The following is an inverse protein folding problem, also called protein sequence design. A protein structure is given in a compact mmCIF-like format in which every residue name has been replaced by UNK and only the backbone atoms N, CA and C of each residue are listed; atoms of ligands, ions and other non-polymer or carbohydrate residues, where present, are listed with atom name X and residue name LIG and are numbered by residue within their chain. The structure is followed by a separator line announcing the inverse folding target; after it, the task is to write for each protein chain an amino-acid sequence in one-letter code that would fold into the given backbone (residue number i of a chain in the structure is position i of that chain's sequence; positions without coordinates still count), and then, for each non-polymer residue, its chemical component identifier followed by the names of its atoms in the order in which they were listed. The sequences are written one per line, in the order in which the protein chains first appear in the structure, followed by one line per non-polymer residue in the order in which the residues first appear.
data_IF_234171249596
#
_entry.id   IF_234171249596
#
_cell.length_a   1.000
_cell.length_b   1.000
_cell.length_c   1.000
_cell.angle_alpha   90.00
_cell.angle_beta   90.00
_cell.angle_gamma   90.00
#
_symmetry.space_group_name_H-M   'P 1'
#
loop_
_entity.id
_entity.type
_entity.pdbx_description
1 polymer ?
#
# COMPACT_ATOMS: atom_id res chain seq x y z
N UNK A 1 20.33 -7.26 27.19
CA UNK A 1 19.37 -8.33 26.94
C UNK A 1 17.87 -7.32 27.52
N UNK A 2 16.69 -7.74 26.38
CA UNK A 2 15.99 -6.93 26.26
C UNK A 2 14.98 -7.29 27.51
N UNK A 3 14.88 -6.58 28.46
CA UNK A 3 13.67 -6.75 29.64
C UNK A 3 12.80 -6.61 28.89
N UNK A 4 11.60 -7.87 29.40
CA UNK A 4 10.52 -8.36 28.70
C UNK A 4 9.34 -7.64 29.33
N UNK A 5 9.46 -7.18 30.18
CA UNK A 5 8.24 -5.57 31.02
C UNK A 5 8.34 -4.14 29.95
N UNK A 6 9.48 -4.37 28.73
CA UNK A 6 9.25 -2.94 27.63
C UNK A 6 8.30 -3.56 26.43
N UNK A 7 7.89 -4.85 26.72
CA UNK A 7 7.03 -4.73 25.31
C UNK A 7 4.87 -4.61 26.28
N UNK A 8 5.06 -3.70 26.41
CA UNK A 8 3.90 -2.68 27.10
C UNK A 8 2.78 -1.86 26.14
N UNK A 9 2.82 -1.87 24.28
CA UNK A 9 1.70 -1.52 23.87
C UNK A 9 1.22 -2.74 22.91
N UNK A 10 -0.02 -2.88 22.76
CA UNK A 10 -1.05 -4.13 22.03
C UNK A 10 -1.17 -3.40 21.08
N UNK A 11 -0.47 -4.50 19.68
CA UNK A 11 -0.49 -4.30 18.14
C UNK A 11 -1.58 -5.79 18.22
N UNK A 12 -2.24 -5.00 17.10
CA UNK A 12 -2.90 -5.89 16.00
C UNK A 12 -2.46 -6.51 14.61
N UNK A 13 -1.85 -7.49 14.34
CA UNK A 13 -1.27 -8.31 12.95
C UNK A 13 -2.59 -8.49 12.07
N UNK A 14 -2.56 -8.03 10.95
CA UNK A 14 -3.49 -7.59 10.12
C UNK A 14 -2.73 -8.44 8.91
N UNK A 15 -3.98 -9.69 8.53
CA UNK A 15 -3.41 -10.56 6.58
C UNK A 15 -4.61 -9.98 6.02
N UNK A 16 -4.34 -9.97 4.53
CA UNK A 16 -4.58 -9.69 3.54
C UNK A 16 -6.12 -10.69 3.36
N UNK A 17 -7.26 -10.47 3.59
CA UNK A 17 -8.15 -11.88 2.96
C UNK A 17 -9.07 -11.40 2.28
N UNK A 18 -9.49 -12.18 1.11
CA UNK A 18 -9.89 -12.14 0.27
C UNK A 18 -11.00 -12.48 -0.11
N UNK A 19 -12.09 -11.96 0.08
CA UNK A 19 -13.88 -12.50 -0.28
C UNK A 19 -14.74 -12.19 -1.73
N UNK A 20 -14.92 -12.62 -2.30
CA UNK A 20 -15.18 -12.51 -4.03
C UNK A 20 -14.15 -11.86 -4.68
N UNK A 21 -14.80 -10.65 -4.99
CA UNK A 21 -14.48 -9.73 -5.72
C UNK A 21 -13.65 -8.36 -4.80
N UNK A 22 -13.64 -8.62 -3.23
CA UNK A 22 -13.11 -7.78 -2.25
C UNK A 22 -12.34 -8.19 -1.71
N UNK A 23 -11.02 -7.23 -1.85
CA UNK A 23 -9.84 -7.55 -0.49
C UNK A 23 -9.91 -6.59 0.31
N UNK A 24 -9.44 -7.20 1.47
CA UNK A 24 -9.63 -6.47 3.28
C UNK A 24 -8.52 -6.94 3.89
N UNK A 25 -8.54 -6.11 5.28
CA UNK A 25 -7.36 -6.27 6.04
C UNK A 25 -8.14 -6.56 7.02
N UNK A 26 -7.79 -8.19 7.54
CA UNK A 26 -8.95 -8.91 8.82
C UNK A 26 -7.57 -8.94 9.67
N UNK A 27 -8.00 -8.87 10.98
CA UNK A 27 -7.14 -8.88 12.17
C UNK A 27 -6.93 -10.53 12.38
N UNK A 28 -5.70 -10.97 12.79
CA UNK A 28 -5.61 -12.40 12.48
C UNK A 28 -4.58 -12.62 13.84
N UNK A 29 -4.44 -11.63 14.22
CA UNK A 29 -3.60 -11.83 15.99
C UNK A 29 -3.38 -10.63 16.60
N UNK A 30 -3.05 -10.72 17.85
CA UNK A 30 -3.13 -9.19 19.00
C UNK A 30 -1.44 -9.75 19.54
N UNK A 31 -0.67 -8.88 19.78
CA UNK A 31 0.59 -9.13 20.33
C UNK A 31 0.51 -7.89 21.48
N UNK A 32 1.71 -8.42 22.11
CA UNK A 32 2.42 -7.15 22.69
C UNK A 32 3.88 -6.71 22.03
N UNK A 33 4.04 -5.40 22.18
CA UNK A 33 5.09 -4.66 21.39
C UNK A 33 5.39 -3.75 21.89
N UNK A 34 6.63 -2.86 21.67
CA UNK A 34 7.65 -2.04 22.34
C UNK A 34 7.05 -1.39 20.98
N UNK A 35 6.61 0.37 20.84
CA UNK A 35 6.57 0.86 19.85
C UNK A 35 7.29 2.03 19.91
N UNK A 36 7.95 2.49 19.26
CA UNK A 36 8.95 4.00 19.08
C UNK A 36 9.14 4.51 17.88
N UNK A 37 8.16 5.60 18.37
CA UNK A 37 8.34 7.08 16.61
C UNK A 37 9.77 6.67 16.16
N UNK A 38 10.14 6.44 14.99
CA UNK A 38 10.93 7.36 14.88
C UNK A 38 11.18 8.81 14.26
N UNK A 39 11.56 9.62 14.79
CA UNK A 39 11.37 11.30 14.48
C UNK A 39 12.87 11.46 14.32
N UNK A 40 13.42 10.86 13.17
CA UNK A 40 14.73 11.64 12.54
C UNK A 40 13.74 13.27 12.15
N UNK A 41 14.69 14.71 12.95
CA UNK A 41 14.38 15.87 12.56
C UNK A 41 15.07 15.91 11.00
N UNK A 42 15.84 15.03 10.34
CA UNK A 42 16.35 15.04 8.95
C UNK A 42 15.60 14.64 8.21
N UNK A 43 14.31 13.74 8.46
CA UNK A 43 12.91 13.06 6.98
C UNK A 43 12.36 14.03 7.23
N UNK A 44 11.84 15.50 8.32
CA UNK A 44 11.24 16.36 7.38
C UNK A 44 10.99 17.01 6.17
N UNK A 45 12.42 16.96 5.87
CA UNK A 45 12.53 17.47 4.43
C UNK A 45 12.42 17.35 3.75
N UNK A 46 12.05 15.71 3.10
CA UNK A 46 10.95 15.24 2.32
C UNK A 46 9.97 15.11 2.13
N UNK A 47 9.06 15.85 1.12
CA UNK A 47 7.69 15.87 1.13
C UNK A 47 7.17 14.18 1.36
N UNK A 48 7.71 12.83 1.63
CA UNK A 48 7.55 11.84 2.07
C UNK A 48 6.57 11.93 3.54
N UNK A 49 5.34 12.26 3.66
CA UNK A 49 4.75 12.46 5.05
C UNK A 49 4.95 10.83 5.82
N UNK A 50 5.48 10.10 5.53
CA UNK A 50 4.94 8.55 5.53
C UNK A 50 6.15 8.53 7.56
N UNK A 51 5.50 8.68 8.66
CA UNK A 51 6.01 8.62 9.72
C UNK A 51 6.36 6.83 10.13
N UNK A 52 7.51 7.07 10.22
CA UNK A 52 8.02 5.18 10.19
C UNK A 52 8.14 4.73 12.13
N UNK A 53 7.69 3.65 12.44
CA UNK A 53 7.63 3.22 13.47
C UNK A 53 8.30 2.42 13.85
N UNK A 54 9.14 2.00 14.53
CA UNK A 54 9.85 0.41 15.04
C UNK A 54 8.70 0.36 16.10
N UNK A 55 8.90 -1.04 15.87
CA UNK A 55 8.08 -2.00 16.78
C UNK A 55 8.90 -3.21 17.21
N UNK A 56 9.08 -3.65 18.27
CA UNK A 56 10.04 -4.50 18.81
C UNK A 56 9.22 -5.79 19.37
N UNK A 57 9.32 -6.79 19.06
CA UNK A 57 8.33 -7.71 19.25
C UNK A 57 9.01 -9.01 19.90
N UNK A 58 8.41 -10.24 20.41
CA UNK A 58 8.46 -11.81 19.70
C UNK A 58 8.52 -12.12 18.65
N UNK A 59 9.49 -12.98 18.25
CA UNK A 59 9.30 -13.64 17.10
C UNK A 59 7.80 -14.80 17.07
N UNK A 60 6.99 -14.00 16.18
CA UNK A 60 5.31 -14.93 15.52
C UNK A 60 5.47 -14.96 14.39
N UNK A 61 5.76 -14.79 13.55
CA UNK A 61 5.69 -15.84 12.26
C UNK A 61 5.74 -14.16 11.48
N UNK A 62 5.29 -12.83 11.54
CA UNK A 62 5.17 -12.09 10.58
C UNK A 62 6.31 -11.67 9.56
N UNK A 63 5.04 -11.73 8.49
CA UNK A 63 5.83 -11.12 7.70
C UNK A 63 5.69 -9.48 6.73
N UNK A 64 6.72 -9.67 5.66
CA UNK A 64 6.32 -8.03 4.75
C UNK A 64 5.13 -7.61 4.51
N UNK A 65 4.11 -8.97 4.19
CA UNK A 65 2.85 -8.73 3.44
C UNK A 65 1.91 -8.54 5.07
N UNK A 66 1.92 -8.98 5.66
CA UNK A 66 1.39 -7.93 6.47
C UNK A 66 1.06 -6.79 7.05
N UNK A 67 0.30 -6.48 8.15
CA UNK A 67 0.12 -4.95 8.36
C UNK A 67 -0.37 -5.33 9.76
N UNK A 68 0.23 -4.25 10.22
CA UNK A 68 -0.14 -3.34 11.46
C UNK A 68 -0.82 -2.85 11.71
N UNK A 69 -1.84 -2.77 12.68
CA UNK A 69 -2.64 -1.71 13.26
C UNK A 69 -2.23 -1.38 15.07
N UNK A 70 -2.09 -0.19 14.95
CA UNK A 70 -1.61 0.20 16.10
C UNK A 70 -2.10 1.68 16.10
N UNK A 71 -2.82 2.01 17.72
CA UNK A 71 -3.66 2.97 18.20
C UNK A 71 -4.24 3.54 16.88
N UNK A 72 -5.37 2.91 16.13
CA UNK A 72 -6.22 2.55 15.02
C UNK A 72 -5.57 3.56 14.07
N UNK A 73 -4.24 3.63 13.58
CA UNK A 73 -3.44 3.85 12.63
C UNK A 73 -2.90 2.45 11.85
N UNK A 74 -3.04 2.65 10.21
CA UNK A 74 -2.54 1.72 9.95
C UNK A 74 -1.11 1.47 9.39
N UNK A 75 -0.28 0.83 9.70
CA UNK A 75 1.08 0.55 9.42
C UNK A 75 1.94 -0.42 8.28
N UNK A 76 1.96 0.08 7.48
CA UNK A 76 2.81 -1.01 6.11
C UNK A 76 3.98 -0.84 6.76
N UNK A 77 4.75 -2.59 7.34
CA UNK A 77 5.64 -3.58 7.13
C UNK A 77 6.62 -2.61 5.88
N UNK A 78 7.68 -2.28 6.49
CA UNK A 78 8.88 -2.35 5.30
C UNK A 78 10.27 -2.95 5.43
N UNK A 79 10.39 -3.35 6.62
CA UNK A 79 11.53 -3.85 7.23
C UNK A 79 11.06 -5.18 8.11
N UNK A 80 11.98 -5.86 8.57
CA UNK A 80 11.97 -7.06 10.00
C UNK A 80 13.44 -7.69 9.60
N UNK A 81 13.85 -7.07 11.08
CA UNK A 81 15.48 -7.39 11.73
C UNK A 81 15.20 -8.64 12.62
N UNK A 82 15.87 -9.62 12.33
CA UNK A 82 16.08 -10.42 14.27
C UNK A 82 17.51 -9.66 14.86
N UNK A 83 16.99 -9.47 16.18
CA UNK A 83 17.37 -8.75 16.89
C UNK A 83 18.28 -10.62 17.67
N UNK A 84 17.95 -10.90 18.12
CA UNK A 84 18.54 -11.75 18.78
C UNK A 84 17.39 -13.45 18.17
N UNK A 85 17.21 -14.90 19.25
CA UNK A 85 16.62 -15.65 18.99
C UNK A 85 15.12 -15.39 19.32
N UNK A 86 14.92 -14.86 20.30
CA UNK A 86 13.49 -14.57 20.56
C UNK A 86 12.73 -13.46 20.09
N UNK A 87 13.24 -12.34 19.48
CA UNK A 87 13.08 -10.94 19.43
C UNK A 87 13.67 -10.36 18.28
N UNK A 88 12.41 -9.91 17.63
CA UNK A 88 12.46 -9.01 15.73
C UNK A 88 11.94 -7.50 15.91
N UNK A 89 12.94 -6.71 15.41
CA UNK A 89 12.67 -5.21 15.14
C UNK A 89 11.76 -5.37 14.10
N UNK A 90 10.74 -4.79 13.43
CA UNK A 90 9.78 -4.30 13.03
C UNK A 90 9.80 -2.82 12.50
N UNK A 91 10.53 -2.32 11.54
CA UNK A 91 10.01 -1.02 10.60
C UNK A 91 8.72 -0.98 9.73
N UNK A 92 8.04 0.09 10.41
CA UNK A 92 7.11 0.23 9.89
C UNK A 92 7.11 1.75 9.54
N UNK A 93 5.45 1.85 8.47
CA UNK A 93 5.47 3.46 7.98
C UNK A 93 3.72 3.19 8.39
N UNK A 94 3.71 4.39 9.08
CA UNK A 94 1.72 4.88 9.29
C UNK A 94 1.39 5.34 7.65
N UNK A 95 0.53 4.63 7.26
CA UNK A 95 -0.29 4.92 6.07
C UNK A 95 -2.22 5.32 6.50
N UNK A 96 -2.50 5.80 5.85
CA UNK A 96 -4.23 5.84 5.46
C UNK A 96 -4.66 4.84 4.28
N UNK A 97 -4.63 3.83 4.04
CA UNK A 97 -5.32 2.75 3.19
C UNK A 97 -7.04 3.59 2.91
N UNK A 98 -7.19 3.71 1.59
CA UNK A 98 -8.68 3.81 1.21
C UNK A 98 -8.98 3.03 0.39
N UNK A 99 -10.24 3.03 0.02
CA UNK A 99 -10.82 1.94 -1.00
C UNK A 99 -10.77 2.54 -1.96
N UNK A 100 -9.93 1.59 -2.59
CA UNK A 100 -9.58 1.57 -4.70
C UNK A 100 -10.57 0.65 -5.03
N UNK A 101 -11.16 1.22 -6.10
CA UNK A 101 -11.94 0.17 -6.71
C UNK A 101 -11.61 -0.33 -8.31
N UNK A 102 -11.56 -1.20 -9.12
CA UNK A 102 -11.17 -1.15 -10.39
C UNK A 102 -11.87 -2.03 -11.58
N UNK A 103 -12.35 -1.80 -11.98
CA UNK A 103 -13.07 -2.78 -13.27
C UNK A 103 -12.39 -3.58 -13.98
N UNK A 104 -12.39 -4.78 -13.78
CA UNK A 104 -11.75 -5.33 -14.55
C UNK A 104 -12.73 -6.83 -15.51
N UNK A 105 -12.06 -6.39 -16.83
CA UNK A 105 -12.87 -6.86 -17.87
C UNK A 105 -12.15 -8.83 -18.56
N UNK A 106 -13.14 -9.55 -17.86
CA UNK A 106 -12.98 -10.76 -18.05
C UNK A 106 -13.01 -11.46 -19.72
N UNK A 107 -11.97 -12.03 -20.52
CA UNK A 107 -11.69 -12.16 -22.09
C UNK A 107 -11.14 -13.44 -21.47
N UNK A 108 -12.20 -14.36 -22.40
CA UNK A 108 -11.70 -15.96 -22.89
C UNK A 108 -11.60 -16.22 -24.17
N UNK A 109 -10.50 -17.23 -24.83
CA UNK A 109 -10.70 -17.39 -26.13
C UNK A 109 -11.57 -18.94 -26.34
N UNK A 110 -12.38 -18.13 -27.56
CA UNK A 110 -13.41 -19.38 -27.75
C UNK A 110 -12.63 -20.38 -28.59
N UNK A 111 -13.60 -21.21 -29.29
CA UNK A 111 -13.44 -22.45 -30.17
C UNK A 111 -12.17 -22.55 -30.97
N UNK A 112 -12.25 -20.79 -31.57
CA UNK A 112 -11.07 -20.62 -32.68
C UNK A 112 -9.59 -19.75 -32.05
N UNK A 113 -9.56 -19.75 -30.79
CA UNK A 113 -8.82 -19.01 -30.18
C UNK A 113 -8.72 -17.23 -30.60
N UNK A 114 -10.05 -16.79 -30.66
CA UNK A 114 -10.46 -15.44 -30.42
C UNK A 114 -11.14 -15.28 -29.28
N UNK A 115 -10.56 -13.67 -28.95
CA UNK A 115 -10.63 -13.35 -27.75
C UNK A 115 -12.26 -12.81 -27.48
N UNK A 116 -13.02 -13.25 -26.97
CA UNK A 116 -14.20 -13.34 -26.34
C UNK A 116 -14.51 -12.17 -24.78
N UNK A 117 -15.48 -11.51 -25.09
CA UNK A 117 -15.71 -11.03 -23.59
C UNK A 117 -16.30 -11.63 -22.93
N UNK A 118 -16.03 -12.17 -21.41
CA UNK A 118 -16.78 -12.95 -20.34
C UNK A 118 -17.82 -12.50 -19.49
N UNK A 119 -17.28 -10.82 -19.23
CA UNK A 119 -17.75 -9.93 -18.54
C UNK A 119 -17.19 -9.09 -17.71
N UNK A 120 -17.85 -7.77 -16.54
CA UNK A 120 -16.94 -7.20 -16.66
C UNK A 120 -17.14 -7.41 -14.87
N UNK A 121 -16.03 -7.72 -13.87
CA UNK A 121 -15.86 -7.24 -12.91
C UNK A 121 -15.14 -6.22 -12.20
N UNK A 122 -16.33 -5.74 -11.23
CA UNK A 122 -15.48 -4.77 -10.21
C UNK A 122 -14.56 -5.10 -9.27
N UNK A 123 -13.59 -4.91 -8.92
CA UNK A 123 -12.70 -5.40 -7.86
C UNK A 123 -12.50 -4.31 -6.69
N UNK A 124 -12.66 -4.87 -5.40
CA UNK A 124 -12.37 -3.62 -4.53
C UNK A 124 -11.21 -3.91 -4.02
N UNK A 125 -10.11 -3.12 -3.44
CA UNK A 125 -8.98 -3.34 -2.56
C UNK A 125 -8.40 -2.31 -1.64
N UNK A 126 -7.71 -2.26 -0.45
CA UNK A 126 -6.96 -1.07 0.51
C UNK A 126 -5.70 -0.96 -0.76
N UNK A 127 -5.88 0.73 -0.73
CA UNK A 127 -4.53 0.75 -1.01
C UNK A 127 -4.19 2.29 -0.46
N UNK A 128 -3.01 2.90 -0.47
CA UNK A 128 -2.29 3.95 0.26
C UNK A 128 -2.23 4.94 -1.17
N UNK A 129 -2.12 6.31 -1.04
CA UNK A 129 -1.72 7.06 -2.02
C UNK A 129 -1.00 8.30 -1.80
N UNK A 130 -0.02 8.49 -1.99
CA UNK A 130 1.15 9.85 -1.77
C UNK A 130 1.57 10.49 -2.55
N UNK A 131 1.26 11.82 -2.97
CA UNK A 131 1.61 12.89 -4.09
C UNK A 131 3.14 12.95 -4.16
N UNK A 132 3.14 12.29 -5.98
CA UNK A 132 4.25 12.77 -6.47
C UNK A 132 5.03 13.74 -6.70
N UNK A 133 5.93 14.64 -6.50
CA UNK A 133 6.38 16.17 -6.94
C UNK A 133 5.96 16.55 -8.54
N UNK A 134 5.54 17.27 -8.89
CA UNK A 134 5.30 17.44 -10.39
C UNK A 134 6.49 18.29 -10.60
N UNK A 135 7.04 17.20 -11.92
CA UNK A 135 7.88 17.41 -12.70
C UNK A 135 7.82 18.47 -13.97
N UNK A 136 7.89 19.55 -13.95
CA UNK A 136 7.60 21.22 -14.34
C UNK A 136 8.37 20.99 -15.50
N UNK A 137 7.66 20.71 -16.81
CA UNK A 137 7.91 20.57 -18.16
C UNK A 137 7.77 21.73 -18.53
N UNK A 138 8.94 22.30 -18.52
CA UNK A 138 8.73 23.29 -19.83
C UNK A 138 8.74 23.66 -20.76
N UNK A 139 6.70 23.61 -21.80
CA UNK A 139 6.65 23.38 -22.68
C UNK A 139 5.12 24.46 -23.45
N UNK A 140 5.26 25.27 -23.90
CA UNK A 140 4.23 25.98 -24.46
C UNK A 140 2.90 26.31 -23.76
N UNK A 141 1.67 27.73 -24.45
CA UNK A 141 1.26 28.54 -23.63
C UNK A 141 0.03 27.75 -23.07
N UNK A 142 0.08 26.41 -23.19
CA UNK A 142 -1.46 25.90 -22.81
C UNK A 142 -1.08 25.11 -21.82
N UNK A 143 -0.76 25.22 -20.43
CA UNK A 143 -0.32 24.35 -19.41
C UNK A 143 -1.64 23.83 -18.87
N UNK A 144 -1.77 22.43 -18.98
CA UNK A 144 -2.65 21.37 -18.32
C UNK A 144 -1.82 21.08 -17.12
N UNK A 145 -2.74 21.24 -16.29
CA UNK A 145 -2.22 20.65 -14.52
C UNK A 145 -2.02 19.41 -15.10
N UNK A 146 -1.17 18.52 -14.86
CA UNK A 146 -1.03 16.78 -15.02
C UNK A 146 -0.90 16.43 -13.49
N UNK A 147 -1.73 15.93 -12.26
CA UNK A 147 -1.08 15.18 -10.96
C UNK A 147 -0.80 14.19 -11.22
N UNK A 148 0.52 13.78 -10.17
CA UNK A 148 0.83 12.42 -10.30
C UNK A 148 0.95 11.92 -8.76
N UNK A 149 0.82 10.75 -8.75
CA UNK A 149 0.44 10.43 -6.99
C UNK A 149 1.02 8.65 -7.35
N UNK A 150 1.89 8.22 -6.28
CA UNK A 150 2.39 6.38 -6.01
C UNK A 150 1.49 6.12 -5.29
N UNK A 151 0.49 5.02 -6.19
CA UNK A 151 -0.63 4.33 -5.36
C UNK A 151 0.37 3.11 -4.74
N UNK A 152 0.75 2.62 -3.88
CA UNK A 152 1.01 1.44 -3.18
C UNK A 152 -0.39 0.20 -2.69
N UNK A 153 -0.32 -0.46 -3.32
CA UNK A 153 -1.19 -1.50 -3.17
C UNK A 153 -0.96 -3.06 -2.70
N UNK A 154 -1.65 -3.94 -2.02
CA UNK A 154 -1.44 -5.66 -1.84
C UNK A 154 -0.59 -6.29 -3.15
N UNK A 155 0.32 -7.13 -2.74
CA UNK A 155 0.99 -7.78 -3.81
C UNK A 155 0.25 -8.75 -4.87
N UNK A 156 -0.91 -8.95 -4.14
CA UNK A 156 -2.17 -10.04 -4.94
C UNK A 156 -3.20 -8.83 -5.77
N UNK A 157 -2.68 -7.40 -5.58
CA UNK A 157 -3.39 -6.82 -6.70
C UNK A 157 -2.91 -6.62 -8.06
N UNK A 158 -3.14 -6.74 -9.43
CA UNK A 158 -2.05 -6.56 -10.47
C UNK A 158 -2.89 -5.55 -11.29
N UNK A 159 -2.28 -4.09 -11.41
CA UNK A 159 -2.55 -3.34 -12.39
C UNK A 159 -1.74 -2.91 -13.55
N UNK A 160 -2.98 -3.05 -14.90
CA UNK A 160 -2.36 -2.60 -16.33
C UNK A 160 -1.88 -1.41 -16.40
N UNK A 161 -0.91 -0.94 -17.20
CA UNK A 161 -1.39 0.50 -17.70
C UNK A 161 -2.63 0.66 -18.78
N UNK A 162 -3.50 2.31 -18.44
CA UNK A 162 -4.63 2.49 -18.91
C UNK A 162 -5.49 1.95 -17.79
N UNK A 163 -5.82 1.19 -17.62
CA UNK A 163 -6.74 0.48 -16.04
C UNK A 163 -7.31 2.49 -15.58
N UNK A 164 -8.31 2.30 -15.22
CA UNK A 164 -8.74 3.46 -14.45
C UNK A 164 -9.15 2.89 -12.81
N UNK A 165 -8.75 3.92 -11.94
CA UNK A 165 -8.82 3.38 -10.57
C UNK A 165 -9.71 4.23 -10.18
N UNK A 166 -10.51 4.02 -9.09
CA UNK A 166 -11.60 4.76 -8.39
C UNK A 166 -11.45 4.80 -7.29
N UNK A 167 -11.16 5.75 -6.18
CA UNK A 167 -10.64 6.40 -5.03
C UNK A 167 -11.68 7.52 -4.46
N UNK A 168 -12.80 7.05 -3.99
CA UNK A 168 -13.34 8.34 -3.18
C UNK A 168 -14.36 8.63 -4.73
N UNK A 169 -14.40 9.71 -5.27
CA UNK A 169 -15.56 10.32 -5.99
C UNK A 169 -14.02 10.88 -7.12
N UNK A 170 -13.41 10.17 -7.30
CA UNK A 170 -11.89 10.84 -8.23
C UNK A 170 -11.18 9.02 -9.33
N UNK A 171 -11.32 9.28 -10.23
CA UNK A 171 -10.25 8.77 -11.17
C UNK A 171 -9.45 8.68 -11.34
N UNK A 172 -8.62 7.59 -11.51
CA UNK A 172 -7.24 8.22 -11.50
C UNK A 172 -6.36 6.79 -12.89
N UNK A 173 -5.81 7.16 -13.55
CA UNK A 173 -5.12 6.59 -14.70
C UNK A 173 -3.88 6.02 -14.34
N UNK A 174 -3.60 4.57 -14.64
CA UNK A 174 -2.61 3.55 -14.15
C UNK A 174 -1.73 4.05 -15.42
N UNK A 175 -0.42 4.55 -14.82
CA UNK A 175 0.33 4.90 -16.17
C UNK A 175 1.69 4.20 -16.17
N UNK A 176 2.45 4.59 -14.99
CA UNK A 176 3.86 3.02 -14.74
C UNK A 176 3.73 2.45 -13.80
N UNK A 177 3.55 0.89 -13.68
CA UNK A 177 3.99 -0.08 -12.83
C UNK A 177 5.15 0.10 -12.44
N UNK A 178 5.67 0.61 -11.21
CA UNK A 178 7.21 0.41 -10.34
C UNK A 178 7.68 -0.74 -10.33
N UNK A 179 8.62 -1.47 -10.53
CA UNK A 179 9.07 -2.33 -9.80
C UNK A 179 9.17 -2.95 -8.76
N UNK A 180 8.12 -3.62 -8.38
CA UNK A 180 7.95 -4.46 -6.97
C UNK A 180 8.92 -3.84 -6.15
N UNK A 181 8.39 -3.50 -4.82
CA UNK A 181 9.28 -3.92 -3.24
C UNK A 181 8.66 -5.00 -3.25
N UNK A 182 9.31 -6.24 -2.25
CA UNK A 182 9.14 -7.44 -2.26
C UNK A 182 7.92 -8.28 -2.20
N UNK A 183 6.69 -7.43 -1.51
CA UNK A 183 5.65 -7.87 -0.49
C UNK A 183 4.65 -6.66 -1.13
N UNK A 184 4.71 -5.60 -1.63
CA UNK A 184 3.53 -4.64 -2.23
C UNK A 184 4.33 -4.20 -3.56
N UNK A 185 3.33 -3.92 -4.54
CA UNK A 185 3.01 -3.41 -5.26
C UNK A 185 2.52 -1.86 -5.75
N UNK A 186 3.44 -1.31 -6.80
CA UNK A 186 3.64 0.11 -6.38
C UNK A 186 3.33 0.62 -8.41
N UNK A 187 2.32 1.67 -8.21
CA UNK A 187 2.30 2.51 -9.72
C UNK A 187 1.89 3.76 -9.74
N UNK A 188 2.77 4.20 -10.25
CA UNK A 188 2.35 5.77 -10.82
C UNK A 188 0.66 6.03 -11.47
N UNK A 189 -0.38 6.98 -10.70
CA UNK A 189 -1.20 7.14 -10.86
C UNK A 189 -1.39 8.58 -11.20
N UNK A 190 -2.01 9.34 -12.25
CA UNK A 190 -2.63 10.52 -12.69
C UNK A 190 -3.87 10.39 -12.89
N UNK A 191 -4.05 11.94 -12.42
CA UNK A 191 -5.41 12.90 -12.69
C UNK A 191 -5.24 13.49 -13.92
N UNK A 192 -6.34 13.84 -14.65
CA UNK A 192 -6.09 15.26 -15.93
C UNK A 192 -7.35 15.87 -15.22
N UNK A 193 -7.42 16.94 -14.65
CA UNK A 193 -8.08 18.11 -14.70
C UNK A 193 -7.70 19.32 -15.50
N UNK A 194 -9.01 19.55 -16.60
CA UNK A 194 -9.25 20.93 -17.04
C UNK A 194 -9.18 21.66 -15.62
N UNK A 195 -8.27 22.57 -16.35
CA UNK A 195 -8.26 23.75 -15.33
C UNK A 195 -9.00 25.40 -16.29
#
# INVERSE_FOLDING_TARGET
MMNSGALNQKIKVLALSRTDNAYQWICIDSIWAKAEPCFDRKSFQSRRMVKPVKFITRKNGITMSHAILWEDEHCFIINITEIDRMYQEITAVVIEPKLCKVIKTEVHLDAFNRPVLSGVKEISFPGSIVDLPSKRETAKPMSRLELRYLLTVPKEIELQAGELISIGNTDYEVWIPRLSFSDKNQYEIRVRRDV
#
